data_IF_435463393674
#
_entry.id   IF_435463393674
#
_cell.length_a   1.000
_cell.length_b   1.000
_cell.length_c   1.000
_cell.angle_alpha   90.00
_cell.angle_beta   90.00
_cell.angle_gamma   90.00
#
_symmetry.space_group_name_H-M   'P 1'
#
loop_
_entity.id
_entity.type
_entity.pdbx_description
1 polymer ?
#
# COMPACT_ATOMS: atom_id res chain seq x y z
N UNK A 1 116.91 -19.19 -19.26
CA UNK A 1 117.05 -18.36 -17.44
C UNK A 1 116.34 -17.04 -17.08
N UNK A 2 116.99 -15.97 -18.13
CA UNK A 2 116.95 -14.66 -18.20
C UNK A 2 115.55 -14.24 -18.25
N UNK A 3 114.56 -14.51 -19.55
CA UNK A 3 113.48 -14.30 -19.34
C UNK A 3 112.20 -15.03 -19.05
N UNK A 4 112.58 -16.03 -18.04
CA UNK A 4 111.60 -16.46 -16.97
C UNK A 4 111.70 -15.45 -15.81
N UNK A 5 112.90 -15.11 -15.62
CA UNK A 5 113.00 -14.65 -14.27
C UNK A 5 112.18 -12.67 -14.53
N UNK A 6 112.04 -12.17 -15.22
CA UNK A 6 111.89 -11.56 -15.64
C UNK A 6 109.86 -11.40 -16.35
N UNK A 7 109.83 -12.76 -16.95
CA UNK A 7 107.90 -12.41 -16.51
C UNK A 7 107.78 -12.78 -15.38
N UNK A 8 108.37 -13.62 -14.30
CA UNK A 8 107.60 -13.58 -12.78
C UNK A 8 108.03 -12.52 -11.94
N UNK A 9 108.78 -11.45 -12.68
CA UNK A 9 109.16 -10.09 -12.06
C UNK A 9 107.95 -8.74 -12.49
N UNK A 10 107.33 -9.43 -13.72
CA UNK A 10 106.52 -8.31 -14.35
C UNK A 10 105.16 -9.27 -13.53
N UNK A 11 104.94 -10.37 -13.29
CA UNK A 11 103.60 -10.87 -12.31
C UNK A 11 103.50 -10.56 -11.42
N UNK A 12 105.02 -10.21 -10.32
CA UNK A 12 104.74 -9.87 -9.09
C UNK A 12 104.37 -8.59 -9.06
N UNK A 13 104.84 -7.91 -9.83
CA UNK A 13 104.61 -6.57 -10.16
C UNK A 13 103.21 -5.72 -10.18
N UNK A 14 102.76 -6.69 -11.90
CA UNK A 14 101.13 -6.98 -11.84
C UNK A 14 100.19 -7.02 -10.56
N UNK A 15 100.35 -8.47 -9.54
CA UNK A 15 99.56 -8.60 -8.52
C UNK A 15 100.17 -7.72 -7.88
N UNK A 16 100.97 -6.91 -7.55
CA UNK A 16 100.96 -6.32 -6.47
C UNK A 16 100.23 -4.56 -6.79
N UNK A 17 100.05 -4.30 -8.19
CA UNK A 17 99.42 -3.34 -8.58
C UNK A 17 97.66 -3.63 -8.40
N UNK A 18 97.21 -5.17 -8.82
CA UNK A 18 96.05 -5.57 -8.37
C UNK A 18 95.38 -5.20 -7.16
N UNK A 19 96.37 -5.93 -6.30
CA UNK A 19 96.06 -5.34 -4.68
C UNK A 19 95.72 -4.24 -4.42
N UNK A 20 96.36 -3.49 -4.95
CA UNK A 20 96.03 -1.53 -4.62
C UNK A 20 94.81 -1.14 -5.10
N UNK A 21 94.01 -1.81 -5.88
CA UNK A 21 92.97 -1.81 -6.69
C UNK A 21 91.61 -2.01 -5.99
N UNK A 22 91.80 -3.08 -4.57
CA UNK A 22 90.52 -3.00 -3.87
C UNK A 22 90.44 -2.55 -2.78
N UNK A 23 89.54 -0.96 -3.33
CA UNK A 23 89.64 -0.03 -2.04
C UNK A 23 88.22 -0.15 -1.46
N UNK A 24 87.86 -1.10 -0.32
CA UNK A 24 87.04 -1.05 0.70
C UNK A 24 86.67 0.28 0.81
N UNK A 25 85.23 0.69 0.14
CA UNK A 25 84.58 1.84 0.37
C UNK A 25 84.34 1.69 1.84
N UNK A 26 84.74 2.94 2.63
CA UNK A 26 84.73 2.87 4.01
C UNK A 26 83.76 3.27 4.26
N UNK A 27 82.60 2.96 5.00
CA UNK A 27 81.39 3.49 5.83
C UNK A 27 81.51 5.56 6.38
N UNK A 28 81.05 5.92 5.44
CA UNK A 28 81.66 7.34 6.08
C UNK A 28 80.62 8.29 6.70
N UNK A 29 81.14 9.17 7.20
CA UNK A 29 80.60 10.41 8.15
C UNK A 29 78.73 10.42 7.42
N UNK A 30 79.05 10.64 5.75
CA UNK A 30 77.69 10.75 5.04
C UNK A 30 76.74 9.85 5.43
N UNK A 31 77.03 8.69 5.65
CA UNK A 31 76.32 7.43 5.81
C UNK A 31 75.36 7.36 7.06
N UNK A 32 76.41 7.41 7.85
CA UNK A 32 75.73 7.55 8.88
C UNK A 32 75.03 8.80 9.55
N UNK A 33 74.89 9.65 8.97
CA UNK A 33 74.16 11.03 8.62
C UNK A 33 72.90 10.87 8.07
N UNK A 34 72.97 9.71 7.32
CA UNK A 34 71.76 9.64 6.23
C UNK A 34 70.77 8.78 7.01
N UNK A 35 71.25 7.19 7.95
CA UNK A 35 71.03 6.36 8.55
C UNK A 35 70.10 7.27 9.87
N UNK A 36 71.10 8.34 10.13
CA UNK A 36 70.01 9.04 11.65
C UNK A 36 68.87 9.62 11.01
N UNK A 37 69.41 10.61 9.71
CA UNK A 37 68.09 11.15 9.06
C UNK A 37 66.95 9.70 8.57
N UNK A 38 66.86 8.45 8.23
CA UNK A 38 66.16 7.69 8.06
C UNK A 38 65.52 7.22 9.32
N UNK A 39 66.04 6.54 10.43
CA UNK A 39 65.42 6.52 11.56
C UNK A 39 65.03 7.46 12.09
N UNK A 40 65.04 8.63 12.00
CA UNK A 40 64.13 9.67 12.21
C UNK A 40 63.49 9.74 11.59
N UNK A 41 63.43 9.27 10.40
CA UNK A 41 61.79 9.02 9.88
C UNK A 41 61.23 8.52 9.62
N UNK A 42 61.72 6.78 10.07
CA UNK A 42 60.62 6.00 10.39
C UNK A 42 59.95 5.89 11.79
N UNK A 43 61.03 6.92 12.68
CA UNK A 43 60.07 7.06 14.12
C UNK A 43 58.73 7.61 13.91
N UNK A 44 58.88 8.76 12.85
CA UNK A 44 57.61 9.58 12.65
C UNK A 44 56.94 9.06 11.70
N UNK A 45 57.07 8.19 10.72
CA UNK A 45 55.90 6.93 10.35
C UNK A 45 55.20 6.21 11.47
N UNK A 46 55.70 5.63 12.35
CA UNK A 46 55.50 4.53 13.27
C UNK A 46 54.84 5.68 14.42
N UNK A 47 54.62 6.70 14.43
CA UNK A 47 53.82 7.63 15.30
C UNK A 47 52.48 7.90 14.47
N UNK A 48 53.14 8.18 13.02
CA UNK A 48 51.66 8.35 12.02
C UNK A 48 51.13 7.05 12.04
N UNK A 49 51.44 5.90 12.22
CA UNK A 49 50.64 4.27 12.25
C UNK A 49 50.12 4.44 13.25
N UNK A 50 50.62 4.42 14.65
CA UNK A 50 49.44 5.03 15.85
C UNK A 50 48.74 5.77 15.69
N UNK A 51 48.67 6.75 15.27
CA UNK A 51 47.29 7.55 15.01
C UNK A 51 46.58 7.50 14.15
N UNK A 52 46.62 6.64 12.71
CA UNK A 52 45.58 6.31 12.15
C UNK A 52 45.07 4.44 12.79
N UNK A 53 45.87 3.92 13.61
CA UNK A 53 45.06 2.72 14.61
C UNK A 53 43.95 3.37 15.04
N UNK A 54 44.60 3.80 16.05
CA UNK A 54 43.69 5.15 17.12
C UNK A 54 42.60 5.08 16.50
N UNK A 55 42.43 6.17 14.95
CA UNK A 55 41.44 6.76 14.13
C UNK A 55 40.39 5.72 13.89
N UNK A 56 40.84 4.81 13.51
CA UNK A 56 40.12 3.55 12.97
C UNK A 56 39.12 2.68 14.41
N UNK A 57 39.89 2.68 15.54
CA UNK A 57 39.13 2.00 16.50
C UNK A 57 38.02 3.24 16.99
N UNK A 58 38.53 4.60 16.82
CA UNK A 58 37.36 5.43 16.54
C UNK A 58 35.96 5.28 15.98
N UNK A 59 36.72 4.73 14.52
CA UNK A 59 35.45 4.63 13.67
C UNK A 59 35.03 3.19 13.61
N UNK A 60 35.26 2.64 14.49
CA UNK A 60 34.71 1.35 14.56
C UNK A 60 33.83 1.54 15.65
N UNK A 61 34.22 2.23 16.91
CA UNK A 61 33.14 2.62 17.77
C UNK A 61 32.07 2.86 17.22
N UNK A 62 32.21 3.98 16.29
CA UNK A 62 31.14 4.61 15.76
C UNK A 62 30.37 3.09 14.57
N UNK A 63 30.98 3.04 13.96
CA UNK A 63 29.68 1.69 13.47
C UNK A 63 29.14 1.34 14.09
N UNK A 64 29.58 0.30 15.17
CA UNK A 64 28.88 -0.31 16.18
C UNK A 64 28.07 0.71 17.41
N UNK A 65 27.82 1.94 17.13
CA UNK A 65 26.82 2.56 17.79
C UNK A 65 25.61 2.82 16.59
N UNK A 66 26.42 3.39 15.13
CA UNK A 66 25.16 3.04 13.75
C UNK A 66 24.47 1.84 14.00
N UNK A 67 24.90 1.17 14.16
CA UNK A 67 24.31 -1.03 14.45
C UNK A 67 23.48 -0.83 15.54
N UNK A 68 23.45 -0.49 16.39
CA UNK A 68 22.80 -0.16 17.67
C UNK A 68 21.47 0.33 17.68
N UNK A 69 21.97 1.68 16.42
CA UNK A 69 20.79 2.95 15.87
C UNK A 69 19.62 1.75 15.39
N UNK A 70 20.19 1.50 14.21
CA UNK A 70 19.77 0.89 13.15
C UNK A 70 18.83 -0.46 14.11
N UNK A 71 19.20 -1.36 14.93
CA UNK A 71 18.57 -2.51 15.29
C UNK A 71 17.50 -1.25 16.31
N UNK A 72 17.25 -0.35 17.02
CA UNK A 72 16.39 0.14 17.75
C UNK A 72 15.55 0.86 16.81
N UNK A 73 15.59 1.25 15.14
CA UNK A 73 14.97 1.38 14.20
C UNK A 73 14.05 0.52 13.93
N UNK A 74 14.69 -0.62 13.84
CA UNK A 74 13.25 -1.68 13.31
C UNK A 74 12.61 -2.34 14.46
N UNK A 75 13.42 -2.02 15.71
CA UNK A 75 11.99 -2.51 16.69
C UNK A 75 10.99 -1.49 16.65
N UNK A 76 11.32 -0.19 16.29
CA UNK A 76 10.51 0.74 16.16
C UNK A 76 9.71 0.61 15.12
N UNK A 77 9.69 0.25 13.86
CA UNK A 77 8.92 -0.74 12.59
C UNK A 77 8.57 -1.54 13.23
N UNK A 78 8.76 -2.32 13.50
CA UNK A 78 7.85 -3.68 14.03
C UNK A 78 6.88 -3.39 14.94
N UNK A 79 6.92 -2.52 16.08
CA UNK A 79 6.08 -1.53 16.59
C UNK A 79 5.10 -0.86 15.63
N UNK A 80 5.20 -0.20 14.73
CA UNK A 80 4.34 0.42 14.19
C UNK A 80 3.32 0.03 12.68
N UNK A 81 3.87 -1.15 12.85
CA UNK A 81 3.51 -2.32 11.75
C UNK A 81 2.44 -3.76 12.84
N UNK A 82 2.66 -3.89 14.04
CA UNK A 82 1.59 -4.22 14.51
C UNK A 82 0.59 -3.35 14.70
N UNK A 83 0.86 -1.83 15.26
CA UNK A 83 -0.13 -1.12 15.41
C UNK A 83 -0.74 -0.77 14.18
N UNK A 84 -0.71 -0.62 12.91
CA UNK A 84 -1.05 -0.81 11.86
C UNK A 84 -2.19 -2.09 11.39
N UNK A 85 -1.59 -3.35 11.84
CA UNK A 85 -2.53 -4.54 11.67
C UNK A 85 -3.62 -4.14 13.11
N UNK A 86 -3.59 -3.68 14.37
CA UNK A 86 -4.45 -3.44 15.17
C UNK A 86 -5.28 -2.51 14.72
N UNK A 87 -5.32 -1.11 13.53
CA UNK A 87 -5.91 -0.37 13.25
C UNK A 87 -6.57 -0.39 12.00
N UNK A 88 -6.02 -1.85 11.30
CA UNK A 88 -6.69 -2.53 10.11
C UNK A 88 -7.61 -3.21 10.64
N UNK A 89 -7.16 -4.00 12.01
CA UNK A 89 -8.40 -4.96 12.50
C UNK A 89 -9.44 -3.94 13.03
N UNK A 90 -9.24 -3.01 13.74
CA UNK A 90 -10.87 -1.86 14.11
C UNK A 90 -11.35 -1.76 13.25
N UNK A 91 -10.45 -1.12 11.73
CA UNK A 91 -11.42 -0.94 10.52
C UNK A 91 -12.15 -1.73 9.84
N UNK A 92 -11.78 -2.97 10.11
CA UNK A 92 -12.71 -4.15 9.07
C UNK A 92 -14.10 -4.36 10.44
N UNK A 93 -13.68 -4.27 11.86
CA UNK A 93 -14.60 -4.55 12.51
C UNK A 93 -15.82 -3.18 12.79
N UNK A 94 -15.24 -1.88 12.66
CA UNK A 94 -16.20 -0.77 11.90
C UNK A 94 -16.96 -0.94 10.86
N UNK A 95 -16.68 -1.52 9.58
CA UNK A 95 -17.55 -1.19 8.44
C UNK A 95 -18.49 -2.86 8.45
N UNK A 96 -17.80 -3.80 9.17
CA UNK A 96 -19.17 -4.91 9.79
C UNK A 96 -19.97 -4.04 10.41
N UNK A 97 -19.82 -3.80 11.79
CA UNK A 97 -20.99 -3.32 12.53
C UNK A 97 -21.30 -2.22 11.91
N UNK A 98 -20.85 -1.46 10.83
CA UNK A 98 -21.96 -0.40 9.74
C UNK A 98 -22.57 -0.89 8.82
N UNK A 99 -22.01 -1.86 7.95
CA UNK A 99 -22.91 -2.57 6.94
C UNK A 99 -24.17 -3.68 8.03
N UNK A 100 -23.95 -4.30 9.16
CA UNK A 100 -25.00 -4.85 10.00
C UNK A 100 -26.57 -3.53 10.17
N UNK A 101 -25.61 -2.30 10.61
CA UNK A 101 -27.06 -1.59 10.83
C UNK A 101 -26.94 -0.77 9.99
N UNK A 102 -26.82 -0.71 8.42
CA UNK A 102 -27.68 -0.36 7.40
C UNK A 102 -28.26 -1.69 6.96
N UNK A 103 -28.22 -2.81 6.71
CA UNK A 103 -29.12 -3.79 6.76
C UNK A 103 -30.23 -3.82 7.82
N UNK A 104 -29.87 -3.16 9.01
CA UNK A 104 -31.26 -3.20 9.83
C UNK A 104 -31.95 -1.85 9.41
N UNK A 105 -31.38 -1.04 9.10
CA UNK A 105 -31.83 -0.02 8.72
C UNK A 105 -32.92 -0.23 7.20
N UNK A 106 -32.32 -0.69 6.57
CA UNK A 106 -33.14 -1.18 5.21
C UNK A 106 -34.52 -2.05 5.56
N UNK A 107 -34.43 -3.12 6.17
CA UNK A 107 -35.41 -3.62 6.51
C UNK A 107 -35.96 -3.04 7.42
N UNK A 108 -36.00 -2.31 8.49
CA UNK A 108 -36.96 -1.36 9.02
C UNK A 108 -37.98 -0.74 7.71
N UNK A 109 -36.78 0.00 6.89
CA UNK A 109 -37.75 0.98 5.84
C UNK A 109 -38.65 0.18 5.30
N UNK A 110 -38.09 -1.46 4.82
CA UNK A 110 -38.69 -1.76 3.52
C UNK A 110 -40.25 -2.16 4.75
N UNK A 111 -40.21 -2.54 5.42
CA UNK A 111 -41.16 -2.88 6.86
C UNK A 111 -42.25 -1.88 6.77
N UNK A 112 -42.05 -0.12 6.83
CA UNK A 112 -42.48 0.40 6.45
C UNK A 112 -43.08 0.86 5.48
N UNK A 113 -42.61 0.81 4.45
CA UNK A 113 -42.98 0.77 2.94
C UNK A 113 -43.95 0.02 2.85
N UNK A 114 -44.14 -1.18 3.18
CA UNK A 114 -45.10 -2.57 2.86
C UNK A 114 -46.08 -2.51 4.09
N UNK A 115 -46.28 -1.87 5.05
CA UNK A 115 -47.43 -1.24 5.84
C UNK A 115 -48.10 -0.16 4.71
N UNK A 116 -47.35 0.90 4.78
CA UNK A 116 -47.81 2.14 3.80
C UNK A 116 -48.54 1.36 2.75
N UNK A 117 -47.78 0.64 1.93
CA UNK A 117 -48.20 0.07 0.40
C UNK A 117 -49.34 -1.15 0.52
N UNK A 118 -49.62 -1.49 1.97
CA UNK A 118 -50.46 -2.39 2.56
C UNK A 118 -52.06 -1.75 2.83
N UNK A 119 -51.85 -0.21 3.78
CA UNK A 119 -53.15 0.27 3.99
C UNK A 119 -53.50 1.30 2.51
N UNK A 120 -52.55 1.96 1.49
CA UNK A 120 -52.61 1.97 0.37
C UNK A 120 -53.75 0.72 -0.59
N UNK A 121 -53.41 -0.53 -0.59
CA UNK A 121 -54.33 -1.52 -1.26
C UNK A 121 -55.68 -1.28 -0.71
N UNK A 122 -55.76 -1.31 0.87
CA UNK A 122 -56.77 -1.54 1.60
C UNK A 122 -57.71 -0.18 1.33
N UNK A 123 -56.88 0.98 1.24
CA UNK A 123 -57.67 1.67 0.61
C UNK A 123 -58.79 1.76 -0.59
N UNK A 124 -57.58 1.46 -1.47
CA UNK A 124 -57.79 1.83 -2.98
C UNK A 124 -58.73 0.51 -3.39
N UNK A 125 -58.83 -0.47 -2.65
CA UNK A 125 -59.75 -1.68 -2.82
C UNK A 125 -61.07 -1.63 -2.13
N UNK A 126 -61.25 -0.90 -1.07
CA UNK A 126 -62.34 -0.24 -0.33
C UNK A 126 -63.33 0.46 -1.43
N UNK A 127 -62.73 1.51 -1.55
CA UNK A 127 -63.11 2.54 -2.37
C UNK A 127 -63.79 1.61 -3.89
N UNK A 128 -63.06 0.83 -4.58
CA UNK A 128 -63.57 0.51 -5.62
C UNK A 128 -65.28 -1.08 -4.90
N UNK A 129 -64.77 -1.61 -3.98
CA UNK A 129 -66.14 -2.29 -3.46
C UNK A 129 -66.87 -1.46 -3.27
N UNK A 130 -66.97 -0.22 -2.41
CA UNK A 130 -67.97 0.85 -1.75
C UNK A 130 -68.57 1.36 -3.21
N UNK A 131 -67.86 1.47 -4.25
CA UNK A 131 -68.56 2.08 -5.37
C UNK A 131 -69.38 1.13 -6.10
N UNK A 132 -69.10 0.17 -6.21
CA UNK A 132 -69.93 -1.32 -6.44
C UNK A 132 -71.24 -1.70 -5.86
N UNK A 133 -71.44 -1.40 -4.64
CA UNK A 133 -72.42 -1.73 -3.88
C UNK A 133 -73.28 -0.50 -3.97
N UNK A 134 -72.46 1.02 -4.20
CA UNK A 134 -73.22 2.12 -4.36
C UNK A 134 -74.24 2.14 -5.20
N UNK A 135 -73.45 1.67 -6.49
CA UNK A 135 -74.32 1.84 -7.77
C UNK A 135 -75.85 0.71 -8.11
N UNK A 136 -75.74 -0.59 -7.18
CA UNK A 136 -76.83 -1.61 -7.06
C UNK A 136 -78.06 -1.13 -7.50
N UNK A 137 -78.67 0.04 -6.15
CA UNK A 137 -79.76 0.50 -6.57
C UNK A 137 -80.32 1.34 -7.59
N UNK A 138 -79.45 1.83 -8.20
CA UNK A 138 -79.64 3.07 -9.10
C UNK A 138 -80.05 2.51 -10.46
N UNK A 139 -78.99 0.59 -10.40
CA UNK A 139 -79.06 -0.05 -11.35
C UNK A 139 -80.62 -0.48 -11.51
N UNK A 140 -81.17 -1.22 -10.30
CA UNK A 140 -82.28 -1.55 -10.42
C UNK A 140 -83.54 -0.85 -10.56
N UNK A 141 -82.63 0.76 -9.98
CA UNK A 141 -84.18 1.89 -10.61
C UNK A 141 -83.96 2.03 -12.21
N UNK A 142 -82.93 1.62 -12.82
CA UNK A 142 -83.01 1.86 -14.46
C UNK A 142 -83.74 0.91 -15.08
N UNK A 143 -83.35 -0.36 -14.14
CA UNK A 143 -84.52 -1.70 -14.78
C UNK A 143 -85.71 -1.81 -14.77
N UNK A 144 -86.17 -1.41 -13.88
CA UNK A 144 -87.54 -0.76 -13.20
C UNK A 144 -88.44 -0.28 -14.47
N UNK A 145 -87.65 1.19 -14.15
CA UNK A 145 -87.84 1.97 -15.44
C UNK A 145 -88.37 1.55 -16.78
N UNK A 146 -87.02 0.72 -17.10
CA UNK A 146 -87.01 0.12 -18.22
C UNK A 146 -88.48 -0.98 -18.60
N UNK A 147 -88.19 -1.30 -17.65
CA UNK A 147 -89.50 -2.75 -17.51
C UNK A 147 -91.19 -1.65 -17.48
N UNK A 148 -91.21 -1.07 -16.72
CA UNK A 148 -92.56 -0.14 -16.77
C UNK A 148 -92.69 0.52 -18.43
N UNK A 149 -91.82 1.52 -18.93
CA UNK A 149 -91.56 1.61 -20.27
C UNK A 149 -92.26 0.89 -21.08
N UNK A 150 -91.34 -0.70 -21.12
CA UNK A 150 -91.93 -1.77 -22.10
C UNK A 150 -93.52 -2.27 -21.83
N UNK A 151 -94.07 -1.93 -20.41
CA UNK A 151 -95.32 -2.53 -20.50
C UNK A 151 -96.05 -1.36 -21.05
N UNK A 152 -95.96 -0.11 -20.91
CA UNK A 152 -96.95 0.83 -20.97
C UNK A 152 -97.09 1.21 -22.97
N UNK A 153 -95.31 0.62 -23.63
CA UNK A 153 -95.49 0.54 -24.99
C UNK A 153 -96.74 -0.80 -25.49
N UNK A 154 -96.40 -1.67 -24.96
CA UNK A 154 -97.72 -2.27 -25.33
C UNK A 154 -99.37 -2.26 -25.62
N UNK A 155 -99.32 -1.04 -24.65
CA UNK A 155 -100.67 -0.35 -24.35
C UNK A 155 -100.85 0.45 -24.98
N UNK A 156 -99.74 1.60 -26.18
CA UNK A 156 -99.61 2.65 -27.02
C UNK A 156 -98.84 2.09 -27.99
N UNK A 157 -99.14 2.40 -29.37
CA UNK A 157 -98.83 1.70 -30.81
C UNK A 157 -97.55 2.63 -30.61
N UNK A 158 -97.97 4.30 -30.26
CA UNK A 158 -97.17 5.05 -31.01
C UNK A 158 -95.87 5.16 -30.02
N UNK A 159 -96.17 4.76 -28.63
CA UNK A 159 -95.18 5.01 -27.72
C UNK A 159 -93.67 4.01 -28.28
N UNK A 160 -94.40 2.66 -28.51
CA UNK A 160 -93.52 1.76 -29.37
C UNK A 160 -92.46 1.92 -30.23
N UNK A 161 -93.43 2.92 -31.23
CA UNK A 161 -92.49 3.31 -32.50
C UNK A 161 -91.38 3.71 -32.16
N UNK A 162 -91.61 5.01 -31.36
CA UNK A 162 -90.45 5.81 -30.36
C UNK A 162 -89.37 4.91 -30.04
N UNK A 163 -89.71 4.09 -28.80
CA UNK A 163 -88.65 3.23 -28.24
C UNK A 163 -88.37 2.09 -29.50
N UNK A 164 -88.47 1.76 -30.18
CA UNK A 164 -87.79 1.09 -31.29
C UNK A 164 -87.15 1.93 -32.01
N UNK A 165 -87.08 3.24 -32.92
CA UNK A 165 -86.40 4.06 -33.26
C UNK A 165 -85.13 4.13 -32.30
N UNK A 166 -85.01 4.15 -30.93
CA UNK A 166 -84.25 4.93 -30.05
C UNK A 166 -83.13 3.28 -29.55
N UNK A 167 -83.74 2.41 -30.13
CA UNK A 167 -82.92 0.61 -30.18
C UNK A 167 -83.13 0.26 -29.13
N UNK A 168 -84.31 0.58 -27.86
CA UNK A 168 -84.74 0.09 -26.44
C UNK A 168 -85.51 -1.48 -26.57
N UNK A 169 -86.12 -1.62 -27.76
CA UNK A 169 -86.81 -2.35 -28.37
C UNK A 169 -86.32 -3.29 -29.36
#
# INVERSE_FOLDING_TARGET
>A
MSKYLTWVAICVLLSISLDVFAEEVPFTLEDRDRLIRVEVKLEDVDKRFEQIDKRFEQIDKRFEQIDKRFEQIDKRFEQIDKRFEQVDKRFMELREDMNKRFDQLINIFIGIVAAFAGIVAVTIGFAIWDRRTALRPVLERSERWEMAVREYAKQEPRLAEVLKSLGLM
#
